data_IF_968956273275
#
_entry.id   IF_968956273275
#
_cell.length_a   1.000
_cell.length_b   1.000
_cell.length_c   1.000
_cell.angle_alpha   90.00
_cell.angle_beta   90.00
_cell.angle_gamma   90.00
#
_symmetry.space_group_name_H-M   'P 1'
#
loop_
_entity.id
_entity.type
_entity.pdbx_description
1 polymer ?
#
# COMPACT_ATOMS: atom_id res chain seq x y z
N UNK A 1 30.00 24.97 -0.58
CA UNK A 1 28.50 23.68 -0.08
C UNK A 1 29.21 23.23 0.92
N UNK A 2 28.92 23.07 2.41
CA UNK A 2 29.45 22.55 3.53
C UNK A 2 28.84 21.08 3.61
N UNK A 3 28.83 20.06 3.77
CA UNK A 3 28.18 19.15 3.67
C UNK A 3 28.70 18.46 5.32
N UNK A 4 27.47 18.34 6.05
CA UNK A 4 28.10 17.47 7.11
C UNK A 4 28.38 16.22 7.26
N UNK A 5 29.57 15.63 8.36
CA UNK A 5 30.52 14.83 8.63
C UNK A 5 29.37 13.58 8.88
N UNK A 6 29.38 12.45 7.34
CA UNK A 6 28.32 11.18 7.71
C UNK A 6 27.67 11.80 6.38
N UNK A 7 27.70 12.87 5.92
CA UNK A 7 26.91 12.90 4.51
C UNK A 7 27.19 12.20 3.72
N UNK A 8 26.59 11.16 2.78
CA UNK A 8 27.28 10.25 1.70
C UNK A 8 26.45 10.94 0.34
N UNK A 9 26.58 12.28 -0.78
CA UNK A 9 26.40 12.73 -1.64
C UNK A 9 26.21 11.55 -2.57
N UNK A 10 24.95 11.19 -3.34
CA UNK A 10 25.04 10.55 -4.57
C UNK A 10 24.42 11.44 -5.82
N UNK A 11 24.73 10.41 -6.85
CA UNK A 11 24.07 11.08 -8.09
C UNK A 11 22.73 10.76 -7.99
N UNK A 12 21.68 11.99 -8.35
CA UNK A 12 20.28 11.84 -7.77
C UNK A 12 19.73 10.51 -8.91
N UNK A 13 20.44 10.28 -9.94
CA UNK A 13 20.51 9.32 -10.96
C UNK A 13 20.39 8.01 -10.40
N UNK A 14 20.77 7.50 -9.32
CA UNK A 14 20.85 6.60 -8.49
C UNK A 14 19.42 6.52 -7.45
N UNK A 15 18.66 7.55 -7.36
CA UNK A 15 17.61 7.62 -6.70
C UNK A 15 17.53 7.62 -4.97
N UNK A 16 17.08 8.35 -4.84
CA UNK A 16 17.03 8.75 -2.89
C UNK A 16 15.71 8.17 -2.84
N UNK A 17 16.21 7.43 -1.41
CA UNK A 17 15.26 6.95 -0.50
C UNK A 17 14.52 7.58 0.43
N UNK A 18 13.19 8.15 0.06
CA UNK A 18 12.72 8.98 1.15
C UNK A 18 11.09 8.66 1.24
N UNK A 19 11.04 8.93 2.79
CA UNK A 19 9.08 8.38 2.76
C UNK A 19 8.85 7.46 2.42
N UNK A 20 9.28 6.11 2.19
CA UNK A 20 8.98 4.59 1.46
C UNK A 20 8.92 4.99 -0.03
N UNK A 21 9.52 5.84 -0.72
CA UNK A 21 9.67 5.88 -2.30
C UNK A 21 11.25 5.84 -2.48
N UNK A 22 11.86 5.60 -3.49
CA UNK A 22 12.49 5.62 -4.35
C UNK A 22 12.77 6.79 -5.33
N UNK A 23 12.94 7.98 -5.41
CA UNK A 23 13.10 9.72 -5.82
C UNK A 23 14.21 9.76 -6.95
N UNK A 24 13.72 9.90 -8.17
CA UNK A 24 14.35 10.04 -9.00
C UNK A 24 14.03 11.31 -9.55
N UNK A 25 14.90 12.20 -10.64
CA UNK A 25 14.94 14.02 -10.76
C UNK A 25 13.24 13.60 -12.01
N UNK A 26 13.04 12.60 -12.79
CA UNK A 26 11.54 12.19 -13.07
C UNK A 26 10.41 11.56 -12.96
N UNK A 27 10.74 10.96 -11.54
CA UNK A 27 9.82 9.81 -11.63
C UNK A 27 10.13 9.57 -9.77
N UNK A 28 8.99 8.96 -9.05
CA UNK A 28 9.18 8.26 -7.93
C UNK A 28 8.66 6.76 -7.65
N UNK A 29 9.59 5.79 -7.31
CA UNK A 29 9.07 4.90 -7.43
C UNK A 29 8.58 4.14 -5.90
N UNK A 30 7.76 3.78 -5.48
CA UNK A 30 7.12 2.57 -4.17
C UNK A 30 8.28 1.83 -4.24
N UNK A 31 8.89 1.68 -2.86
CA UNK A 31 9.62 0.60 -2.34
C UNK A 31 8.92 -0.60 -2.34
N UNK A 32 9.45 -1.43 -2.91
CA UNK A 32 8.78 -3.19 -2.69
C UNK A 32 8.73 -3.53 -1.36
N UNK A 33 9.45 -3.23 -0.78
CA UNK A 33 8.60 -3.40 1.09
C UNK A 33 7.30 -2.76 1.41
N UNK A 34 7.36 -2.00 0.75
CA UNK A 34 5.49 -1.05 1.35
C UNK A 34 4.71 -2.29 0.41
N UNK A 35 5.25 -2.39 -1.07
CA UNK A 35 4.03 -2.90 -1.74
C UNK A 35 3.99 -4.41 -1.02
N UNK A 36 5.04 -5.48 -0.68
CA UNK A 36 4.79 -6.40 -0.12
C UNK A 36 4.06 -6.72 1.47
N UNK A 37 4.25 -5.37 1.86
CA UNK A 37 3.46 -5.29 3.19
C UNK A 37 2.21 -5.14 3.53
N UNK A 38 1.97 -4.20 2.36
CA UNK A 38 0.75 -3.81 1.66
C UNK A 38 -0.14 -5.28 1.12
N UNK A 39 -0.03 -5.61 0.39
CA UNK A 39 -0.02 -7.04 0.00
C UNK A 39 -0.17 -8.01 0.94
N UNK A 40 0.86 -8.48 1.81
CA UNK A 40 0.18 -9.21 3.33
C UNK A 40 -0.83 -8.91 3.73
N UNK A 41 -0.85 -7.39 4.12
CA UNK A 41 -1.94 -6.74 4.78
C UNK A 41 -3.61 -6.70 3.95
N UNK A 42 -3.33 -6.77 2.99
CA UNK A 42 -5.43 -6.97 2.51
C UNK A 42 -5.15 -8.04 2.62
N UNK A 43 -4.38 -9.44 2.01
CA UNK A 43 -4.79 -10.82 2.42
C UNK A 43 -5.23 -10.93 3.48
N UNK A 44 -4.70 -10.52 4.72
CA UNK A 44 -4.97 -11.07 6.03
C UNK A 44 -7.02 -10.21 6.76
N UNK A 45 -6.91 -8.79 5.67
CA UNK A 45 -8.34 -8.06 6.09
C UNK A 45 -8.84 -9.00 5.35
N UNK A 46 -8.81 -9.51 4.05
CA UNK A 46 -9.71 -10.02 3.15
C UNK A 46 -9.91 -11.29 3.74
N UNK A 47 -9.97 -11.92 4.66
CA UNK A 47 -9.91 -13.09 5.20
C UNK A 47 -10.69 -13.01 6.90
N UNK A 48 -10.30 -11.61 7.52
CA UNK A 48 -11.16 -11.13 8.55
C UNK A 48 -12.35 -11.52 7.97
N UNK A 49 -12.59 -10.36 7.19
CA UNK A 49 -13.78 -9.84 6.18
C UNK A 49 -14.58 -11.05 5.98
N UNK A 50 -14.23 -11.83 5.61
CA UNK A 50 -15.10 -14.01 4.72
C UNK A 50 -15.55 -14.04 5.89
N UNK A 51 -14.17 -13.97 7.16
CA UNK A 51 -14.78 -14.70 8.47
C UNK A 51 -15.92 -13.80 9.30
N UNK A 52 -16.27 -12.69 8.90
CA UNK A 52 -17.45 -11.76 9.26
C UNK A 52 -16.60 -10.95 10.69
N UNK A 53 -15.34 -11.41 10.91
CA UNK A 53 -14.77 -10.78 12.10
C UNK A 53 -14.40 -9.04 11.75
N UNK A 54 -14.50 -8.90 10.47
CA UNK A 54 -13.84 -7.08 10.00
C UNK A 54 -14.88 -6.86 9.05
N UNK A 55 -15.07 -5.71 8.68
CA UNK A 55 -16.15 -5.28 8.34
C UNK A 55 -15.85 -4.75 7.16
N UNK A 56 -16.23 -4.88 6.14
CA UNK A 56 -16.30 -3.69 4.89
C UNK A 56 -15.71 -2.66 5.00
N UNK A 57 -16.51 -1.84 5.65
CA UNK A 57 -15.46 -0.44 5.77
C UNK A 57 -13.93 -0.43 6.28
N UNK A 58 -13.67 -1.11 7.24
CA UNK A 58 -12.72 -0.94 7.56
C UNK A 58 -11.45 -1.54 6.49
N UNK A 59 -11.60 -2.57 5.57
CA UNK A 59 -10.72 -3.27 4.31
C UNK A 59 -11.12 -1.75 3.44
N UNK A 60 -11.74 -1.27 3.54
CA UNK A 60 -12.07 0.06 2.18
C UNK A 60 -11.23 1.39 2.94
N UNK A 61 -11.04 1.51 4.27
CA UNK A 61 -10.21 2.43 4.70
C UNK A 61 -8.86 2.21 4.59
N UNK A 62 -8.48 0.79 4.65
CA UNK A 62 -7.23 0.17 4.23
C UNK A 62 -6.56 0.46 2.78
N UNK A 63 -7.88 0.40 2.04
CA UNK A 63 -7.55 0.32 0.66
C UNK A 63 -7.22 1.32 0.59
N UNK A 64 -8.46 3.09 0.72
CA UNK A 64 -7.88 4.41 0.44
C UNK A 64 -6.61 4.90 1.23
N UNK A 65 -6.52 4.53 2.18
CA UNK A 65 -4.88 4.53 3.01
C UNK A 65 -4.12 4.23 2.15
N UNK A 66 -4.02 3.55 1.71
CA UNK A 66 -3.28 2.96 0.85
C UNK A 66 -2.86 3.48 -0.44
N UNK A 67 -4.10 3.49 -1.65
CA UNK A 67 -4.07 4.42 -2.37
C UNK A 67 -3.61 6.22 -2.29
N UNK A 68 -3.68 6.23 -1.29
CA UNK A 68 -3.77 7.61 -1.37
C UNK A 68 -1.87 7.80 -0.60
N UNK A 69 -1.38 6.62 -0.17
CA UNK A 69 0.00 6.75 -0.31
C UNK A 69 0.49 6.74 -1.92
N UNK A 70 0.35 5.64 -2.44
CA UNK A 70 0.90 5.30 -3.21
C UNK A 70 0.81 6.22 -4.62
N UNK A 71 -0.16 6.79 -4.58
CA UNK A 71 -0.92 7.91 -5.80
C UNK A 71 0.43 8.85 -5.85
N UNK A 72 1.26 9.12 -4.96
CA UNK A 72 2.56 10.15 -4.87
C UNK A 72 3.89 9.40 -5.67
N UNK A 73 3.58 7.84 -6.43
CA UNK A 73 4.80 7.74 -7.44
C UNK A 73 3.98 7.70 -8.56
N UNK A 74 4.98 6.66 -9.46
CA UNK A 74 4.60 6.04 -10.56
C UNK A 74 4.36 4.70 -10.59
N UNK A 75 3.11 4.78 -10.28
CA UNK A 75 2.29 3.32 -9.56
C UNK A 75 1.00 3.21 -10.14
N UNK A 76 0.86 3.92 -11.68
CA UNK A 76 -0.56 2.88 -11.94
C UNK A 76 -0.39 1.77 -12.54
N UNK A 77 0.17 1.25 -12.79
CA UNK A 77 0.08 -0.12 -13.23
C UNK A 77 0.35 -1.04 -12.11
N UNK A 78 1.20 -0.79 -11.04
CA UNK A 78 1.51 -1.22 -9.59
C UNK A 78 -0.26 -1.13 -8.87
N UNK A 79 -0.48 -0.59 -8.77
CA UNK A 79 -1.99 -0.07 -8.65
C UNK A 79 -3.37 -1.40 -9.04
N UNK A 80 -2.96 -1.25 -10.38
CA UNK A 80 -3.41 -2.24 -10.85
C UNK A 80 -3.17 -3.50 -10.24
N UNK A 81 -2.58 -3.78 -10.74
CA UNK A 81 -1.76 -4.84 -10.26
C UNK A 81 -2.19 -6.02 -8.89
N UNK A 82 -1.58 -4.97 -8.16
CA UNK A 82 -2.11 -5.02 -6.48
C UNK A 82 -3.96 -5.00 -6.39
N UNK A 83 -4.39 -4.48 -6.95
CA UNK A 83 -6.06 -4.32 -6.66
C UNK A 83 -6.82 -5.34 -7.34
N UNK A 84 -5.81 -5.72 -8.60
CA UNK A 84 -6.79 -6.74 -9.29
C UNK A 84 -6.49 -8.12 -8.79
N UNK A 85 -5.82 -8.22 -7.61
CA UNK A 85 -5.49 -9.78 -6.98
C UNK A 85 -6.43 -10.14 -5.89
N UNK A 86 -6.62 -8.60 -5.37
CA UNK A 86 -7.41 -8.86 -4.30
C UNK A 86 -8.94 -8.94 -4.23
N UNK A 87 -9.35 -9.60 -4.80
CA UNK A 87 -11.16 -9.72 -4.54
C UNK A 87 -11.69 -9.76 -3.38
N UNK A 88 -12.37 -9.01 -3.50
CA UNK A 88 -13.68 -8.93 -2.04
C UNK A 88 -14.96 -10.13 -2.75
N UNK A 89 -15.02 -10.65 -1.56
CA UNK A 89 -15.82 -11.73 -1.87
C UNK A 89 -17.01 -12.00 -0.52
N UNK A 90 -18.39 -11.38 -0.86
CA UNK A 90 -19.15 -11.85 0.54
C UNK A 90 -18.49 -12.44 1.35
N UNK A 91 -19.11 -12.39 2.86
CA UNK A 91 -18.93 -12.75 3.96
C UNK A 91 -19.73 -14.28 3.95
N UNK A 92 -19.09 -15.39 4.12
CA UNK A 92 -19.28 -16.83 4.73
C UNK A 92 -20.75 -16.61 6.09
N UNK A 93 -20.36 -15.71 6.69
CA UNK A 93 -21.09 -15.24 7.65
C UNK A 93 -21.47 -13.63 7.61
N UNK A 94 -23.01 -13.38 8.33
CA UNK A 94 -23.27 -12.23 7.97
C UNK A 94 -22.66 -12.46 9.70
N UNK A 95 -22.49 -11.62 9.96
CA UNK A 95 -22.33 -10.67 11.70
C UNK A 95 -24.14 -10.73 12.17
N UNK A 96 -23.76 -11.30 13.16
CA UNK A 96 -25.41 -11.52 13.87
C UNK A 96 -26.35 -10.00 14.18
N UNK A 97 -25.14 -9.00 14.29
CA UNK A 97 -25.63 -7.61 14.37
C UNK A 97 -26.25 -6.81 12.86
N UNK A 98 -26.22 -7.70 12.09
CA UNK A 98 -27.23 -7.55 11.00
C UNK A 98 -28.21 -8.00 10.46
N UNK A 99 -28.83 -8.99 11.50
CA UNK A 99 -29.75 -9.72 11.31
C UNK A 99 -31.14 -9.31 12.33
N UNK A 100 -32.08 -8.37 11.39
CA UNK A 100 -33.23 -8.48 12.07
C UNK A 100 -34.26 -8.93 11.21
#
# INVERSE_FOLDING_TARGET
MTTHRGAHPKPVTEGIPFLGFVVFPRQRRLKRRRVLYCWRKFRRLLVDYQNGDLLLAAVMASVQGWLNHARFGNTIGLRRDVLTRHRIVPPQRFPLQYVL
#
